data_IF_474974302979
#
_entry.id   IF_474974302979
#
_cell.length_a   1.000
_cell.length_b   1.000
_cell.length_c   1.000
_cell.angle_alpha   90.00
_cell.angle_beta   90.00
_cell.angle_gamma   90.00
#
_symmetry.space_group_name_H-M   'P 1'
#
loop_
_entity.id
_entity.type
_entity.pdbx_description
1 polymer ?
#
# COMPACT_ATOMS: atom_id res chain seq x y z
N UNK A 1 19.83 51.50 67.79
CA UNK A 1 19.44 51.81 66.62
C UNK A 1 18.18 51.31 65.62
N UNK A 2 17.15 51.89 65.88
CA UNK A 2 16.10 51.51 64.81
C UNK A 2 15.80 50.09 64.51
N UNK A 3 14.77 49.28 64.15
CA UNK A 3 12.92 49.07 64.36
C UNK A 3 12.65 47.97 64.02
N UNK A 4 11.39 47.66 64.87
CA UNK A 4 10.84 46.28 64.72
C UNK A 4 10.28 46.39 62.89
N UNK A 5 9.72 46.13 62.31
CA UNK A 5 8.07 45.78 61.46
C UNK A 5 8.34 44.44 61.40
N UNK A 6 6.72 44.07 61.90
CA UNK A 6 6.11 42.88 61.79
C UNK A 6 5.10 42.62 60.58
N UNK A 7 5.01 41.51 60.63
CA UNK A 7 3.40 40.53 60.06
C UNK A 7 3.39 40.46 58.26
N UNK A 8 2.82 39.20 58.96
CA UNK A 8 1.77 38.73 57.59
C UNK A 8 2.02 38.33 56.08
N UNK A 9 1.17 37.16 56.26
CA UNK A 9 0.13 35.89 55.21
C UNK A 9 0.30 36.73 54.10
N UNK A 10 0.69 35.97 53.03
CA UNK A 10 0.02 34.58 52.13
C UNK A 10 -0.09 33.38 51.74
N UNK A 11 -1.05 32.37 52.27
CA UNK A 11 -0.42 30.98 51.62
C UNK A 11 -1.21 31.30 49.72
N UNK A 12 -0.09 30.43 49.20
CA UNK A 12 -0.71 30.23 47.18
C UNK A 12 -0.27 29.08 47.27
N UNK A 13 -1.19 28.42 47.08
CA UNK A 13 -1.66 26.93 46.55
C UNK A 13 -1.65 26.77 44.94
N UNK A 14 -0.46 26.39 44.21
CA UNK A 14 -0.83 26.32 43.56
C UNK A 14 -0.91 24.62 42.60
N UNK A 15 -1.47 24.26 42.91
CA UNK A 15 -1.89 22.81 42.61
C UNK A 15 -2.58 23.53 40.54
N UNK A 16 -1.69 22.40 39.64
CA UNK A 16 -2.09 22.20 37.88
C UNK A 16 -0.85 22.54 37.18
N UNK A 17 -0.39 21.42 36.77
CA UNK A 17 -0.79 20.37 36.17
C UNK A 17 -0.36 19.59 35.45
N UNK A 18 -0.35 18.10 35.40
CA UNK A 18 0.67 17.23 34.93
C UNK A 18 0.10 17.46 33.29
N UNK A 19 0.45 18.02 32.18
CA UNK A 19 0.64 18.12 30.89
C UNK A 19 1.37 16.33 30.56
N UNK A 20 0.43 15.69 30.59
CA UNK A 20 0.15 14.26 29.66
C UNK A 20 0.34 14.46 28.72
N UNK A 21 1.13 14.17 28.07
CA UNK A 21 1.93 14.09 26.21
C UNK A 21 1.11 12.72 26.25
N UNK A 22 0.37 12.89 25.73
CA UNK A 22 -0.64 12.42 24.88
C UNK A 22 0.16 11.72 23.45
N UNK A 23 0.62 10.69 23.47
CA UNK A 23 1.14 10.20 22.17
C UNK A 23 -0.88 10.31 21.20
N UNK A 24 -0.17 11.35 20.18
CA UNK A 24 -1.14 11.61 19.51
C UNK A 24 -1.45 10.66 18.18
N UNK A 25 -1.39 9.24 18.12
CA UNK A 25 -1.46 8.50 17.46
C UNK A 25 -2.13 9.52 16.07
N UNK A 26 -1.42 9.57 14.51
CA UNK A 26 -2.18 9.87 13.54
C UNK A 26 -3.35 9.49 13.58
N UNK A 27 -4.79 9.34 13.76
CA UNK A 27 -5.98 9.00 13.23
C UNK A 27 -5.90 8.95 11.81
N UNK A 28 -5.97 8.07 11.05
CA UNK A 28 -6.10 7.55 9.97
C UNK A 28 -7.52 8.42 9.62
N UNK A 29 -6.93 9.36 8.59
CA UNK A 29 -8.41 10.06 8.19
C UNK A 29 -9.11 9.16 7.31
N UNK A 30 -10.55 8.93 8.07
CA UNK A 30 -11.72 8.13 7.57
C UNK A 30 -12.12 8.55 5.73
N UNK A 31 -11.28 8.61 5.01
CA UNK A 31 -11.41 8.67 3.54
C UNK A 31 -11.02 8.25 2.54
N UNK A 32 -11.18 7.95 1.23
CA UNK A 32 -10.85 6.98 0.07
C UNK A 32 -9.31 7.57 -0.16
N UNK A 33 -8.61 7.50 0.59
CA UNK A 33 -7.35 8.09 -0.34
C UNK A 33 -6.66 7.92 -1.85
N UNK A 34 -6.29 8.95 -3.01
CA UNK A 34 -5.91 8.09 -4.41
C UNK A 34 -4.43 7.96 -3.79
N UNK A 35 -4.00 6.75 -4.37
CA UNK A 35 -2.51 6.20 -4.35
C UNK A 35 -2.17 6.25 -5.67
N UNK A 36 -0.78 6.08 -5.81
CA UNK A 36 -0.12 6.04 -6.91
C UNK A 36 1.77 5.83 -6.76
N UNK A 37 2.26 5.33 -7.63
CA UNK A 37 4.05 4.95 -8.15
C UNK A 37 4.14 4.08 -8.75
N UNK A 38 5.23 4.07 -8.81
CA UNK A 38 5.90 2.90 -9.23
C UNK A 38 6.12 1.35 -8.83
N UNK A 39 6.48 0.47 -9.96
CA UNK A 39 6.61 -0.77 -9.54
C UNK A 39 7.55 -1.43 -10.75
N UNK A 40 8.21 -1.97 -10.07
CA UNK A 40 9.64 -3.02 -10.80
C UNK A 40 10.07 -4.12 -9.85
N UNK A 41 10.28 -5.44 -10.86
CA UNK A 41 10.91 -6.64 -10.47
C UNK A 41 12.11 -6.40 -9.69
N UNK A 42 12.62 -6.58 -8.17
CA UNK A 42 13.21 -6.39 -7.21
C UNK A 42 13.61 -7.65 -6.18
N UNK A 43 14.26 -8.39 -6.93
CA UNK A 43 14.33 -9.86 -6.04
C UNK A 43 15.25 -9.66 -4.19
N UNK A 44 15.84 -8.22 -4.29
CA UNK A 44 16.70 -7.65 -3.17
C UNK A 44 15.66 -7.10 -2.28
N UNK A 45 14.47 -6.49 -2.45
CA UNK A 45 13.67 -5.72 -1.85
C UNK A 45 12.35 -7.11 -1.78
N UNK A 46 12.50 -7.85 -2.68
CA UNK A 46 11.02 -9.11 -2.31
C UNK A 46 11.67 -10.16 -2.45
N UNK A 47 12.08 -10.46 -1.64
CA UNK A 47 12.61 -11.54 -1.06
C UNK A 47 11.41 -13.12 -1.51
N UNK A 48 11.48 -13.86 -0.78
CA UNK A 48 10.70 -15.14 -1.04
C UNK A 48 9.21 -14.85 -0.63
N UNK A 49 8.48 -15.46 -1.89
CA UNK A 49 6.97 -14.95 -1.88
C UNK A 49 6.40 -15.97 -0.76
N UNK A 50 4.80 -15.03 0.10
CA UNK A 50 4.08 -15.80 0.69
C UNK A 50 3.66 -17.18 0.24
N UNK A 51 3.09 -17.47 1.13
CA UNK A 51 2.85 -19.10 0.67
C UNK A 51 1.17 -18.74 -0.37
N UNK A 52 1.31 -19.66 -1.24
CA UNK A 52 0.48 -19.12 -2.20
C UNK A 52 0.36 -18.41 -3.22
N UNK A 53 1.52 -17.99 -3.39
CA UNK A 53 2.11 -16.65 -4.84
C UNK A 53 3.08 -17.44 -5.04
N UNK A 54 3.53 -17.34 -6.44
CA UNK A 54 4.13 -17.60 -7.08
C UNK A 54 5.00 -16.78 -7.93
N UNK A 55 4.89 -15.13 -7.89
CA UNK A 55 5.87 -14.27 -8.74
C UNK A 55 7.27 -14.45 -7.67
N UNK A 56 8.28 -14.92 -8.38
CA UNK A 56 10.00 -14.26 -7.96
C UNK A 56 10.59 -13.70 -8.94
N UNK A 57 11.46 -12.45 -8.85
CA UNK A 57 11.40 -11.94 -7.77
C UNK A 57 9.47 -11.29 -7.72
N UNK A 58 9.22 -10.40 -6.48
CA UNK A 58 8.28 -10.02 -6.06
C UNK A 58 8.35 -8.57 -6.87
N UNK A 59 7.21 -7.49 -7.24
CA UNK A 59 7.16 -6.42 -7.55
C UNK A 59 7.19 -5.43 -6.24
N UNK A 60 8.48 -4.96 -6.41
CA UNK A 60 8.49 -3.43 -5.27
C UNK A 60 7.80 -2.53 -5.73
N UNK A 61 6.85 -2.08 -4.84
CA UNK A 61 6.09 -0.40 -5.20
C UNK A 61 7.27 0.31 -4.36
N UNK A 62 6.81 1.74 -5.22
CA UNK A 62 7.31 3.04 -4.60
C UNK A 62 6.27 3.69 -4.73
N UNK A 63 6.06 5.12 -4.31
CA UNK A 63 4.99 5.97 -4.28
C UNK A 63 3.64 5.94 -2.59
N UNK A 64 2.85 6.24 -3.42
CA UNK A 64 1.87 5.98 -1.89
C UNK A 64 2.22 4.58 -1.55
N UNK A 65 2.58 3.39 -1.76
CA UNK A 65 2.20 2.18 -1.09
C UNK A 65 3.98 1.59 -1.31
N UNK A 66 4.68 1.25 0.12
CA UNK A 66 6.22 1.10 -0.42
C UNK A 66 5.80 -0.17 0.46
N UNK A 67 6.25 -1.14 -0.60
CA UNK A 67 6.47 -2.86 -0.12
C UNK A 67 6.47 -3.61 -1.21
N UNK A 68 6.15 -4.98 -1.09
CA UNK A 68 6.05 -5.36 -1.88
C UNK A 68 4.58 -6.23 -2.68
N UNK A 69 4.63 -6.37 -3.87
CA UNK A 69 3.57 -7.31 -4.40
C UNK A 69 3.29 -8.36 -5.31
N UNK A 70 3.54 -9.76 -4.83
CA UNK A 70 3.56 -10.96 -4.90
C UNK A 70 1.80 -11.43 -5.71
N UNK A 71 2.03 -11.88 -6.99
CA UNK A 71 1.42 -12.22 -7.85
C UNK A 71 1.14 -13.97 -7.57
N UNK A 72 0.15 -14.53 -7.41
CA UNK A 72 -0.54 -15.77 -7.96
C UNK A 72 -1.24 -16.14 -8.72
N UNK A 73 -0.80 -16.83 -9.93
CA UNK A 73 -1.78 -16.97 -11.51
C UNK A 73 -2.58 -18.14 -10.74
N UNK A 74 -3.93 -17.87 -11.04
CA UNK A 74 -5.10 -18.80 -10.79
C UNK A 74 -5.42 -19.23 -12.42
N UNK A 75 -5.46 -18.71 -13.30
CA UNK A 75 -5.96 -19.05 -15.07
C UNK A 75 -4.87 -18.27 -16.13
N UNK A 76 -4.56 -18.73 -16.78
CA UNK A 76 -4.08 -17.83 -18.23
C UNK A 76 -4.74 -18.33 -19.41
N UNK A 77 -4.95 -17.74 -20.38
CA UNK A 77 -5.28 -18.45 -21.52
C UNK A 77 -4.90 -17.14 -22.62
N UNK A 78 -4.10 -17.76 -23.76
CA UNK A 78 -4.08 -17.27 -25.37
C UNK A 78 -4.98 -17.41 -26.31
N UNK A 79 -5.38 -16.49 -27.25
CA UNK A 79 -6.50 -16.82 -28.51
C UNK A 79 -5.39 -16.42 -29.56
N UNK A 80 -5.64 -17.22 -30.60
CA UNK A 80 -4.99 -17.27 -31.91
C UNK A 80 -4.94 -15.74 -32.87
N UNK A 81 -5.24 -15.05 -32.32
CA UNK A 81 -5.35 -13.40 -32.61
C UNK A 81 -4.59 -12.28 -31.78
N UNK A 82 -3.72 -13.38 -30.82
CA UNK A 82 -3.06 -12.32 -29.91
C UNK A 82 -3.72 -11.87 -28.76
N UNK A 83 -4.90 -12.51 -28.13
CA UNK A 83 -4.97 -12.25 -27.21
C UNK A 83 -4.63 -12.65 -25.96
N UNK A 84 -3.93 -11.93 -24.81
CA UNK A 84 -3.96 -12.95 -23.68
C UNK A 84 -4.74 -12.41 -22.38
N UNK A 85 -5.05 -13.50 -21.50
CA UNK A 85 -6.29 -13.11 -20.64
C UNK A 85 -5.93 -13.78 -19.37
N UNK A 86 -5.67 -13.18 -17.96
CA UNK A 86 -5.49 -13.61 -16.80
C UNK A 86 -5.93 -13.74 -15.46
N UNK A 87 -6.19 -14.29 -15.34
CA UNK A 87 -7.01 -14.29 -13.29
C UNK A 87 -5.94 -15.19 -12.37
N UNK A 88 -6.01 -14.01 -11.58
CA UNK A 88 -5.26 -14.74 -10.24
C UNK A 88 -5.77 -13.64 -8.97
N UNK A 89 -4.48 -13.90 -8.14
CA UNK A 89 -4.47 -13.06 -6.90
C UNK A 89 -2.99 -12.37 -6.35
N UNK A 90 -3.01 -11.40 -6.13
CA UNK A 90 -1.93 -10.70 -5.62
C UNK A 90 -2.13 -10.78 -3.86
N UNK A 91 -0.74 -10.65 -2.99
CA UNK A 91 -0.55 -10.14 -1.84
C UNK A 91 0.74 -8.78 -1.92
N UNK A 92 0.09 -7.94 -1.59
CA UNK A 92 0.74 -6.62 -0.98
C UNK A 92 1.63 -7.24 0.44
N UNK A 93 2.62 -6.69 0.16
CA UNK A 93 3.06 -6.80 2.26
C UNK A 93 3.67 -5.17 1.83
N UNK A 94 3.73 -4.50 3.11
CA UNK A 94 4.18 -3.40 2.87
C UNK A 94 3.07 -1.99 4.05
N UNK A 95 3.39 -1.06 3.21
CA UNK A 95 2.73 0.64 3.93
C UNK A 95 2.39 1.15 3.21
N UNK A 96 1.33 2.03 3.78
CA UNK A 96 0.49 2.73 3.02
C UNK A 96 0.89 4.30 3.54
N UNK A 97 1.89 5.25 2.71
CA UNK A 97 2.51 6.33 3.36
C UNK A 97 3.15 7.14 4.33
N UNK A 98 4.01 5.62 4.32
CA UNK A 98 4.79 5.58 5.51
C UNK A 98 4.17 5.26 7.03
N UNK A 99 2.76 4.95 6.66
CA UNK A 99 2.50 4.67 7.94
C UNK A 99 2.43 2.64 8.43
N UNK A 100 1.47 2.17 9.33
CA UNK A 100 1.40 1.41 10.04
C UNK A 100 1.88 -0.08 8.88
N UNK A 101 2.97 -0.88 9.00
CA UNK A 101 2.48 -2.01 8.31
C UNK A 101 1.57 -2.95 8.02
N UNK A 102 1.13 -3.79 6.80
CA UNK A 102 0.16 -4.61 7.15
C UNK A 102 0.21 -5.51 5.54
N UNK A 103 -1.02 -6.07 5.41
CA UNK A 103 -1.25 -6.72 4.09
C UNK A 103 -2.41 -6.62 3.78
N UNK A 104 -2.60 -6.85 2.08
CA UNK A 104 -3.86 -7.02 1.85
C UNK A 104 -3.29 -7.82 0.83
N UNK A 105 -4.86 -8.60 0.42
CA UNK A 105 -5.02 -9.15 -1.44
C UNK A 105 -5.77 -8.80 -2.20
N UNK A 106 -5.50 -8.98 -3.16
CA UNK A 106 -6.08 -8.48 -4.90
C UNK A 106 -6.82 -9.99 -5.27
N UNK A 107 -7.62 -9.19 -5.99
CA UNK A 107 -7.98 -10.51 -6.88
C UNK A 107 -8.23 -9.49 -8.60
N UNK A 108 -7.08 -10.04 -8.98
CA UNK A 108 -6.57 -9.38 -10.45
C UNK A 108 -7.45 -10.10 -11.59
N UNK A 109 -7.26 -9.31 -12.71
CA UNK A 109 -7.61 -9.56 -14.50
C UNK A 109 -7.29 -8.88 -14.79
N UNK A 110 -5.79 -9.56 -15.77
CA UNK A 110 -5.12 -9.00 -16.87
C UNK A 110 -5.83 -9.40 -17.85
N UNK A 111 -5.98 -8.19 -19.36
CA UNK A 111 -6.28 -8.32 -20.29
C UNK A 111 -5.42 -7.90 -21.65
N UNK A 112 -4.30 -8.75 -22.09
CA UNK A 112 -3.67 -8.05 -22.88
C UNK A 112 -4.07 -8.40 -24.28
N UNK A 113 -3.39 -7.51 -25.47
CA UNK A 113 -3.20 -7.64 -26.74
C UNK A 113 -2.00 -7.29 -27.32
N UNK A 114 -1.38 -8.72 -27.79
CA UNK A 114 0.00 -8.95 -28.48
C UNK A 114 -0.34 -8.38 -29.70
N UNK A 115 0.73 -9.14 -30.44
CA UNK A 115 1.27 -9.28 -32.40
C UNK A 115 0.81 -11.10 -31.77
N UNK A 116 0.80 -11.47 -33.15
CA UNK A 116 0.53 -12.67 -33.23
C UNK A 116 1.04 -13.75 -33.12
N UNK A 117 2.58 -13.40 -33.08
CA UNK A 117 4.15 -13.94 -32.35
C UNK A 117 4.09 -13.78 -30.70
N UNK A 118 3.30 -12.48 -30.18
CA UNK A 118 3.59 -12.39 -29.12
C UNK A 118 4.86 -12.31 -28.38
N UNK A 119 5.36 -11.79 -29.29
CA UNK A 119 6.94 -11.01 -28.65
C UNK A 119 6.77 -9.22 -28.54
N UNK A 120 5.59 -8.52 -28.83
CA UNK A 120 5.25 -7.11 -28.50
C UNK A 120 3.83 -7.13 -27.98
N UNK A 121 3.74 -7.27 -26.79
CA UNK A 121 2.39 -6.21 -26.17
C UNK A 121 2.08 -4.78 -26.90
N UNK A 122 0.82 -4.79 -27.33
CA UNK A 122 0.44 -3.84 -28.45
C UNK A 122 -0.43 -2.61 -26.97
N UNK A 123 -1.08 -3.41 -26.00
CA UNK A 123 -1.77 -2.83 -24.95
C UNK A 123 -2.34 -3.69 -23.65
N UNK A 124 -2.17 -3.50 -22.55
CA UNK A 124 -2.40 -4.27 -21.15
C UNK A 124 -3.23 -3.42 -20.31
N UNK A 125 -4.49 -4.04 -19.84
CA UNK A 125 -4.72 -3.40 -18.89
C UNK A 125 -5.29 -4.15 -17.40
N UNK A 126 -4.68 -3.94 -16.11
CA UNK A 126 -4.89 -4.91 -15.14
C UNK A 126 -5.86 -4.41 -14.20
N UNK A 127 -6.63 -4.75 -13.92
CA UNK A 127 -7.69 -4.21 -12.21
C UNK A 127 -7.20 -4.95 -11.23
N UNK A 128 -7.30 -4.58 -10.25
CA UNK A 128 -7.00 -5.14 -8.92
C UNK A 128 -7.54 -4.75 -7.63
N UNK A 129 -8.68 -5.12 -7.72
CA UNK A 129 -9.65 -4.87 -6.59
C UNK A 129 -9.01 -5.66 -5.31
N UNK A 130 -8.84 -4.45 -4.30
CA UNK A 130 -8.60 -5.09 -2.71
C UNK A 130 -9.95 -6.45 -2.54
N UNK A 131 -9.78 -7.51 -1.98
CA UNK A 131 -10.63 -8.41 -1.62
C UNK A 131 -10.73 -8.21 -0.18
N UNK A 132 -12.04 -7.54 0.40
CA UNK A 132 -12.79 -7.42 1.28
C UNK A 132 -12.26 -8.30 2.33
N UNK A 133 -12.36 -7.52 3.70
CA UNK A 133 -11.66 -8.51 4.92
C UNK A 133 -10.32 -9.12 5.01
N UNK A 134 -9.04 -8.79 3.43
CA UNK A 134 -7.95 -9.48 3.49
C UNK A 134 -6.82 -8.74 4.32
N UNK A 135 -7.49 -7.47 4.42
CA UNK A 135 -6.62 -6.31 4.96
C UNK A 135 -6.01 -7.08 6.58
N UNK A 136 -4.68 -6.95 6.75
CA UNK A 136 -3.89 -6.77 8.20
C UNK A 136 -3.33 -5.83 9.03
N UNK A 137 -3.11 -5.60 9.90
CA UNK A 137 -2.41 -4.83 10.46
C UNK A 137 -2.67 -3.23 10.13
N UNK A 138 -1.83 -2.33 9.60
CA UNK A 138 -2.16 -1.36 9.19
C UNK A 138 -3.16 -1.08 7.46
N UNK A 139 -3.45 -2.09 7.52
CA UNK A 139 -4.65 -2.09 6.37
C UNK A 139 -6.03 -2.66 6.90
N UNK A 140 -6.46 -3.65 7.85
CA UNK A 140 -7.19 -3.62 8.47
C UNK A 140 -8.95 -2.90 7.62
N UNK A 141 -9.68 -3.89 7.53
CA UNK A 141 -11.12 -3.51 6.87
C UNK A 141 -10.40 -1.94 5.63
N UNK A 142 -9.72 -2.23 5.02
CA UNK A 142 -9.34 -1.95 3.62
C UNK A 142 -10.09 -2.27 2.26
N UNK A 143 -10.43 -1.44 1.54
CA UNK A 143 -11.23 -1.46 0.57
C UNK A 143 -10.63 -0.69 -0.68
N UNK A 144 -10.96 -0.73 -1.65
CA UNK A 144 -10.41 -0.17 -2.71
C UNK A 144 -10.12 -1.17 -4.10
N UNK A 145 -8.88 -0.18 -4.85
CA UNK A 145 -8.42 -0.99 -6.18
C UNK A 145 -7.25 -0.31 -6.48
N UNK A 146 -6.38 -0.77 -6.96
CA UNK A 146 -5.56 -0.57 -7.87
C UNK A 146 -5.02 -0.97 -9.74
N UNK A 147 -4.89 0.17 -10.11
CA UNK A 147 -5.11 -0.34 -11.61
C UNK A 147 -3.58 -0.23 -11.91
N UNK A 148 -2.96 -0.63 -12.72
CA UNK A 148 -1.62 -0.75 -13.31
C UNK A 148 -1.57 -0.48 -14.88
N UNK A 149 -0.22 0.02 -15.09
CA UNK A 149 0.03 0.41 -16.56
C UNK A 149 1.22 0.24 -16.84
N UNK A 150 1.59 -0.82 -18.09
CA UNK A 150 2.34 -1.00 -18.28
C UNK A 150 3.59 0.03 -19.17
N UNK A 151 4.53 0.85 -18.46
CA UNK A 151 5.66 1.11 -19.54
C UNK A 151 6.51 0.55 -20.44
N UNK A 152 6.20 0.00 -21.63
CA UNK A 152 7.30 -0.28 -22.51
C UNK A 152 8.33 0.48 -22.82
N UNK A 153 9.72 0.32 -22.00
CA UNK A 153 11.11 0.79 -22.37
C UNK A 153 12.40 -0.26 -22.39
N UNK A 154 12.98 0.42 -22.10
CA UNK A 154 14.73 -0.60 -22.49
C UNK A 154 14.85 -1.07 -20.90
N UNK A 155 13.97 -0.65 -19.71
CA UNK A 155 13.42 -1.59 -18.48
C UNK A 155 11.76 -1.19 -18.33
N UNK A 156 11.27 -2.12 -18.43
CA UNK A 156 9.72 -2.71 -18.42
C UNK A 156 9.61 -1.60 -16.68
N UNK A 157 8.73 -0.93 -16.71
CA UNK A 157 8.38 -0.45 -15.33
C UNK A 157 6.87 -0.54 -15.57
N UNK A 158 5.89 -0.95 -14.39
CA UNK A 158 4.41 -0.76 -13.86
C UNK A 158 4.58 0.63 -13.04
N UNK A 159 3.58 1.21 -14.02
CA UNK A 159 2.84 2.02 -13.14
C UNK A 159 1.33 1.90 -12.32
N UNK A 160 1.36 2.35 -11.09
CA UNK A 160 0.20 1.87 -10.92
C UNK A 160 -0.89 3.12 -10.29
N UNK A 161 -2.04 3.42 -9.95
CA UNK A 161 -2.98 4.81 -9.95
C UNK A 161 -3.99 3.83 -9.17
N UNK A 162 -4.80 4.34 -7.80
CA UNK A 162 -6.03 4.00 -7.91
C UNK A 162 -6.61 4.29 -6.53
N UNK A 163 -7.05 3.96 -5.25
CA UNK A 163 -7.61 4.32 -4.21
C UNK A 163 -7.62 3.41 -3.22
N UNK A 164 -7.67 4.13 -1.88
CA UNK A 164 -7.91 2.87 -0.70
C UNK A 164 -8.66 3.68 0.28
N UNK A 165 -9.73 2.97 0.63
CA UNK A 165 -10.64 3.25 1.71
C UNK A 165 -9.97 2.45 2.43
N UNK A 166 -9.20 3.18 3.92
CA UNK A 166 -9.10 2.06 5.23
C UNK A 166 -10.37 2.38 6.31
N UNK A 167 -10.57 1.25 6.98
CA UNK A 167 -11.68 0.13 8.08
C UNK A 167 -11.86 1.42 9.13
#
# INVERSE_FOLDING_TARGET
MRTRIRRLAMLGMLMGGLLGTGLMVPVSAAGTTQIGGDAGYDATWCDSPPAGFTSYPGLRLTGSLEGCLYTGVDEARQTPSGGWIETGREMFVGSLNGGATGTFTTSYRFQGKYEADFTVEIHGRCQHPIAAGSGTGGFEGATGRLDFKDIIGETVTYVYRGHIKLG
#
